data_IF_638610446817
#
_entry.id   IF_638610446817
#
_cell.length_a   1.000
_cell.length_b   1.000
_cell.length_c   1.000
_cell.angle_alpha   90.00
_cell.angle_beta   90.00
_cell.angle_gamma   90.00
#
_symmetry.space_group_name_H-M   'P 1'
#
loop_
_entity.id
_entity.type
_entity.pdbx_description
1 polymer ?
#
# COMPACT_ATOMS: atom_id res chain seq x y z
N UNK A 1 -11.19 36.14 -33.22
CA UNK A 1 -9.96 35.64 -32.16
C UNK A 1 -10.68 35.36 -30.63
N UNK A 2 -11.23 34.31 -31.09
CA UNK A 2 -11.95 33.39 -29.33
C UNK A 2 -11.03 32.55 -28.76
N UNK A 3 -10.84 32.97 -27.47
CA UNK A 3 -9.89 32.52 -26.80
C UNK A 3 -9.44 30.77 -26.49
N UNK A 4 -7.91 30.33 -27.62
CA UNK A 4 -7.27 29.23 -27.59
C UNK A 4 -6.98 28.77 -25.65
N UNK A 5 -6.66 29.48 -25.37
CA UNK A 5 -6.63 29.28 -23.83
C UNK A 5 -7.65 29.03 -22.99
N UNK A 6 -8.77 29.58 -23.46
CA UNK A 6 -10.21 29.14 -22.30
C UNK A 6 -10.43 27.49 -22.93
N UNK A 7 -10.25 27.26 -23.96
CA UNK A 7 -11.02 25.92 -24.14
C UNK A 7 -9.50 25.01 -23.48
N UNK A 8 -8.53 25.48 -23.73
CA UNK A 8 -7.45 24.15 -23.15
C UNK A 8 -7.89 24.21 -21.05
N UNK A 9 -7.92 25.58 -20.99
CA UNK A 9 -8.13 25.41 -19.28
C UNK A 9 -9.90 24.76 -18.92
N UNK A 10 -10.73 24.68 -19.62
CA UNK A 10 -11.62 24.11 -19.81
C UNK A 10 -11.11 22.40 -20.10
N UNK A 11 -10.61 22.46 -20.84
CA UNK A 11 -10.43 20.82 -21.59
C UNK A 11 -9.39 20.32 -19.74
N UNK A 12 -8.49 20.80 -19.03
CA UNK A 12 -7.71 20.88 -18.11
C UNK A 12 -8.52 20.37 -17.07
N UNK A 13 -9.59 21.51 -16.43
CA UNK A 13 -10.36 21.09 -15.53
C UNK A 13 -11.53 19.99 -15.91
N UNK A 14 -11.76 19.74 -17.12
CA UNK A 14 -12.70 18.64 -17.16
C UNK A 14 -11.70 16.73 -16.90
N UNK A 15 -10.53 17.02 -17.62
CA UNK A 15 -9.60 16.11 -17.04
C UNK A 15 -9.00 15.86 -15.76
N UNK A 16 -9.21 17.43 -14.51
CA UNK A 16 -8.61 17.26 -13.58
C UNK A 16 -10.03 17.16 -12.67
N UNK A 17 -11.39 17.00 -12.86
CA UNK A 17 -12.54 16.31 -12.40
C UNK A 17 -12.65 14.64 -12.50
N UNK A 18 -11.96 14.63 -13.48
CA UNK A 18 -12.09 13.13 -13.98
C UNK A 18 -10.72 12.36 -13.45
N UNK A 19 -9.54 13.00 -12.51
CA UNK A 19 -8.86 12.69 -12.49
C UNK A 19 -8.47 12.57 -10.76
N UNK A 20 -9.18 13.36 -10.29
CA UNK A 20 -10.40 13.43 -8.90
C UNK A 20 -10.93 12.00 -8.91
N UNK A 21 -9.91 11.67 -8.15
CA UNK A 21 -10.42 9.91 -7.44
C UNK A 21 -11.70 9.98 -7.45
N UNK A 22 -12.80 9.34 -8.37
CA UNK A 22 -14.09 9.63 -8.22
C UNK A 22 -14.39 8.62 -6.77
N UNK A 23 -15.12 9.56 -5.29
CA UNK A 23 -15.86 8.94 -4.16
C UNK A 23 -15.76 7.48 -4.98
N UNK A 24 -15.78 6.26 -3.96
CA UNK A 24 -16.24 5.14 -4.03
C UNK A 24 -17.76 4.86 -4.14
N UNK A 25 -18.51 5.82 -5.06
CA UNK A 25 -19.86 6.06 -4.83
C UNK A 25 -20.70 6.21 -6.00
N UNK A 26 -20.00 6.05 -7.05
CA UNK A 26 -20.50 5.61 -8.70
C UNK A 26 -21.66 4.95 -7.80
N UNK A 27 -22.92 4.91 -7.94
CA UNK A 27 -23.69 3.48 -7.61
C UNK A 27 -24.45 3.40 -8.89
N UNK A 28 -24.25 2.13 -8.98
CA UNK A 28 -25.60 1.52 -9.96
C UNK A 28 -26.38 0.76 -8.92
N UNK A 29 -27.81 1.19 -9.76
CA UNK A 29 -29.10 0.47 -9.01
C UNK A 29 -29.46 -0.93 -10.05
N UNK A 30 -28.58 -1.96 -9.28
CA UNK A 30 -29.01 -3.51 -9.78
C UNK A 30 -30.51 -3.64 -9.12
N UNK A 31 -31.39 -3.99 -10.24
CA UNK A 31 -32.48 -3.98 -10.02
C UNK A 31 -32.83 -5.56 -9.82
N UNK A 32 -32.32 -6.64 -9.19
CA UNK A 32 -32.24 -8.00 -8.65
C UNK A 32 -31.21 -8.54 -7.17
N UNK A 33 -32.31 -7.61 -6.15
CA UNK A 33 -31.12 -7.50 -5.02
C UNK A 33 -32.44 -7.43 -3.52
N UNK A 34 -31.40 -7.98 -2.32
CA UNK A 34 -32.17 -7.82 -1.15
C UNK A 34 -32.58 -6.68 -0.93
N UNK A 35 -31.83 -5.84 -0.98
CA UNK A 35 -31.82 -4.50 -0.12
C UNK A 35 -31.48 -2.86 -1.64
N UNK A 36 -31.83 -2.16 -1.10
CA UNK A 36 -31.26 -1.01 -1.98
C UNK A 36 -30.04 -0.53 -2.21
N UNK A 37 -29.26 -0.38 -3.60
CA UNK A 37 -28.08 -0.73 -3.59
C UNK A 37 -27.02 0.23 -2.58
N UNK A 38 -27.87 1.70 -2.65
CA UNK A 38 -27.33 2.64 -1.76
C UNK A 38 -26.80 1.89 0.26
N UNK A 39 -27.66 1.01 -0.05
CA UNK A 39 -27.71 0.78 1.64
C UNK A 39 -26.63 -0.37 1.37
N UNK A 40 -26.75 -1.05 0.23
CA UNK A 40 -25.99 -2.26 0.16
C UNK A 40 -24.22 -1.77 0.13
N UNK A 41 -24.14 -1.05 -0.71
CA UNK A 41 -22.83 -0.32 -0.60
C UNK A 41 -22.25 0.63 0.90
N UNK A 42 -22.89 0.87 1.10
CA UNK A 42 -23.03 1.55 2.57
C UNK A 42 -22.58 0.52 3.48
N UNK A 43 -23.19 -0.62 3.87
CA UNK A 43 -23.07 -2.19 4.32
C UNK A 43 -21.57 -2.68 3.96
N UNK A 44 -21.54 -2.42 2.43
CA UNK A 44 -19.97 -2.95 1.92
C UNK A 44 -18.87 -1.94 2.69
N UNK A 45 -19.05 -1.39 2.42
CA UNK A 45 -18.24 -0.06 3.03
C UNK A 45 -17.83 -0.29 4.51
N UNK A 46 -19.07 -0.50 5.51
CA UNK A 46 -18.43 -0.65 6.62
C UNK A 46 -17.97 -2.02 7.24
N UNK A 47 -18.60 -2.86 6.21
CA UNK A 47 -17.56 -3.76 6.38
C UNK A 47 -16.22 -4.07 6.06
N UNK A 48 -15.94 -3.46 4.87
CA UNK A 48 -14.20 -2.18 5.29
C UNK A 48 -13.56 -1.76 5.68
N UNK A 49 -14.77 -1.64 7.13
CA UNK A 49 -14.38 -0.70 8.64
C UNK A 49 -14.07 0.26 8.16
N UNK A 50 -14.80 1.26 6.79
CA UNK A 50 -14.88 2.84 6.52
C UNK A 50 -16.08 3.32 7.57
N UNK A 51 -15.94 4.44 8.54
CA UNK A 51 -16.10 4.82 9.14
C UNK A 51 -16.13 4.58 10.28
N UNK A 52 -15.33 3.67 11.07
CA UNK A 52 -15.15 2.48 12.25
C UNK A 52 -13.78 3.65 12.60
N UNK A 53 -13.81 4.29 14.08
CA UNK A 53 -13.17 4.92 14.40
C UNK A 53 -12.20 3.94 14.55
N UNK A 54 -10.30 4.63 14.56
CA UNK A 54 -9.24 4.31 14.75
C UNK A 54 -8.88 3.36 16.02
N UNK A 55 -9.52 3.89 17.25
CA UNK A 55 -9.77 3.72 18.31
C UNK A 55 -10.26 2.56 18.58
N UNK A 56 -11.39 1.97 17.83
CA UNK A 56 -12.18 0.28 17.62
C UNK A 56 -11.11 -0.30 16.94
N UNK A 57 -10.30 0.02 16.07
CA UNK A 57 -9.23 -1.07 15.65
C UNK A 57 -8.27 -1.16 16.25
N UNK A 58 -7.21 -0.36 17.14
CA UNK A 58 -6.27 -0.69 17.74
C UNK A 58 -6.77 0.31 19.01
N UNK A 59 -7.10 -1.22 19.98
CA UNK A 59 -7.44 -0.51 21.31
C UNK A 59 -6.13 -0.30 22.16
N UNK A 60 -4.58 -0.02 21.87
CA UNK A 60 -4.01 0.40 22.94
C UNK A 60 -2.67 1.26 21.66
N UNK A 61 -2.26 2.31 21.69
CA UNK A 61 -1.00 2.54 20.56
C UNK A 61 0.06 1.82 20.85
N UNK A 62 0.62 1.09 22.14
CA UNK A 62 1.50 0.05 22.15
C UNK A 62 1.40 -1.40 21.56
N UNK A 63 0.11 -1.66 20.42
CA UNK A 63 -0.14 -2.20 19.46
C UNK A 63 0.44 -1.66 18.38
N UNK A 64 0.78 -0.90 17.98
CA UNK A 64 1.19 -0.02 16.86
C UNK A 64 2.33 1.19 17.65
N UNK A 65 3.54 0.30 17.72
CA UNK A 65 5.04 1.54 18.19
C UNK A 65 5.36 1.45 16.54
N UNK A 66 6.09 2.79 16.30
CA UNK A 66 6.51 3.98 15.45
C UNK A 66 7.17 2.96 15.05
N UNK A 67 7.63 2.78 13.39
CA UNK A 67 8.43 2.28 12.66
C UNK A 67 7.96 0.63 12.87
N UNK A 68 6.78 0.04 12.79
CA UNK A 68 6.16 -1.36 12.92
C UNK A 68 4.97 -1.54 11.81
N UNK A 69 5.32 -2.59 11.53
CA UNK A 69 3.72 -3.24 11.07
C UNK A 69 3.30 -4.42 11.64
N UNK A 70 1.67 -4.48 11.66
CA UNK A 70 1.03 -5.59 12.28
C UNK A 70 -0.18 -6.17 11.19
N UNK A 71 0.65 -7.98 11.40
CA UNK A 71 -0.23 -8.55 10.26
C UNK A 71 -1.76 -8.72 10.81
N UNK A 72 -2.44 -8.87 10.04
CA UNK A 72 -4.08 -9.85 10.84
C UNK A 72 -5.15 -10.45 9.60
N UNK A 73 -5.60 -11.31 10.57
CA UNK A 73 -6.87 -11.86 9.38
C UNK A 73 -8.21 -11.15 10.04
N UNK A 74 -8.73 -10.50 9.14
CA UNK A 74 -9.95 -10.07 9.59
C UNK A 74 -11.59 -11.13 9.77
N UNK A 75 -12.05 -10.89 11.10
CA UNK A 75 -13.05 -12.03 11.38
C UNK A 75 -14.13 -12.07 10.89
N UNK A 76 -14.52 -12.70 10.44
CA UNK A 76 -15.76 -12.22 9.26
C UNK A 76 -17.25 -12.33 9.88
N UNK A 77 -16.84 -12.72 11.45
CA UNK A 77 -18.21 -13.13 12.71
C UNK A 77 -18.19 -11.59 12.88
N UNK A 78 -16.97 -11.00 13.43
CA UNK A 78 -17.14 -9.54 14.29
C UNK A 78 -17.98 -8.33 12.91
N UNK A 79 -17.49 -8.65 11.63
CA UNK A 79 -17.98 -7.83 10.66
C UNK A 79 -19.21 -7.49 10.04
N UNK A 80 -19.75 -9.44 10.18
CA UNK A 80 -20.90 -9.31 10.02
C UNK A 80 -22.01 -9.27 11.61
N UNK A 81 -21.52 -9.19 12.83
CA UNK A 81 -22.06 -8.77 13.89
C UNK A 81 -22.11 -7.33 13.81
N UNK A 82 -20.86 -6.28 12.82
CA UNK A 82 -21.32 -4.80 13.31
C UNK A 82 -22.95 -4.36 12.11
N UNK A 83 -22.35 -5.43 10.89
CA UNK A 83 -24.01 -5.02 10.57
C UNK A 83 -24.74 -5.63 10.47
N UNK A 84 -25.36 -6.25 11.38
CA UNK A 84 -26.35 -6.82 12.27
C UNK A 84 -26.64 -5.52 13.16
N UNK A 85 -25.76 -5.39 13.83
CA UNK A 85 -25.79 -3.69 15.10
C UNK A 85 -26.43 -2.69 13.72
N UNK A 86 -25.74 -2.45 12.87
CA UNK A 86 -26.35 -0.97 12.08
C UNK A 86 -27.70 -1.84 11.43
N UNK A 87 -28.27 -3.14 11.21
CA UNK A 87 -29.10 -3.31 10.62
C UNK A 87 -30.44 -2.83 11.88
N UNK A 88 -29.98 -3.69 13.03
CA UNK A 88 -31.01 -3.35 14.02
C UNK A 88 -31.38 -2.34 14.54
N UNK A 89 -30.83 -1.22 14.12
CA UNK A 89 -31.41 0.02 14.23
C UNK A 89 -32.53 0.62 13.02
N UNK A 90 -33.21 -0.36 12.34
CA UNK A 90 -34.14 0.05 11.74
C UNK A 90 -35.38 -1.06 11.95
N UNK A 91 -35.01 -1.97 13.26
CA UNK A 91 -36.14 -3.27 13.33
C UNK A 91 -37.08 -2.24 15.18
N UNK A 92 -38.22 -1.77 14.82
CA UNK A 92 -39.07 -1.35 16.04
C UNK A 92 -39.52 -2.04 16.93
N UNK A 93 -40.50 -3.50 16.16
CA UNK A 93 -40.76 -4.23 16.53
C UNK A 93 -40.18 -5.81 16.42
N UNK A 94 -40.96 -6.79 17.35
CA UNK A 94 -40.51 -7.78 17.24
C UNK A 94 -40.86 -8.71 15.47
N UNK A 95 -41.94 -8.34 14.82
CA UNK A 95 -42.15 -8.73 13.38
C UNK A 95 -41.34 -8.17 12.35
N UNK A 96 -40.54 -7.16 12.54
CA UNK A 96 -39.69 -6.57 11.64
C UNK A 96 -38.15 -7.11 12.30
N UNK A 97 -38.35 -7.53 13.63
CA UNK A 97 -36.83 -8.41 13.55
C UNK A 97 -36.57 -9.92 13.13
N UNK A 98 -37.93 -10.59 13.24
CA UNK A 98 -38.31 -11.70 12.40
C UNK A 98 -38.09 -11.70 10.85
N UNK A 99 -38.96 -10.51 10.72
CA UNK A 99 -38.51 -10.13 8.81
C UNK A 99 -37.01 -9.82 8.68
N UNK A 100 -36.67 -9.70 9.32
CA UNK A 100 -34.99 -9.02 8.95
C UNK A 100 -34.10 -10.09 9.21
N UNK A 101 -34.35 -11.46 10.30
CA UNK A 101 -33.43 -12.31 10.53
C UNK A 101 -33.33 -13.39 9.49
N UNK A 102 -35.44 -13.33 8.85
CA UNK A 102 -35.32 -14.53 7.87
C UNK A 102 -34.61 -13.94 6.38
N UNK A 103 -34.39 -12.85 6.34
CA UNK A 103 -33.90 -12.15 5.02
C UNK A 103 -32.30 -12.18 5.27
N UNK A 104 -31.52 -12.31 6.83
CA UNK A 104 -30.17 -11.75 6.71
C UNK A 104 -29.22 -12.87 5.84
N UNK A 105 -29.81 -14.35 5.87
CA UNK A 105 -28.78 -14.70 5.10
C UNK A 105 -28.57 -14.71 3.56
N UNK A 106 -30.05 -13.83 2.96
CA UNK A 106 -29.45 -13.71 1.24
C UNK A 106 -29.11 -12.04 1.51
N UNK A 107 -28.92 -11.07 2.33
CA UNK A 107 -28.36 -10.06 2.32
C UNK A 107 -26.63 -10.50 2.63
N UNK A 108 -26.29 -11.07 3.59
CA UNK A 108 -24.79 -11.47 4.03
C UNK A 108 -24.18 -12.26 2.31
N UNK A 109 -24.84 -12.82 1.54
CA UNK A 109 -24.53 -13.22 0.77
C UNK A 109 -24.41 -12.34 -0.22
N UNK A 110 -25.44 -11.32 -0.61
CA UNK A 110 -25.18 -10.24 -1.37
C UNK A 110 -24.20 -9.27 -0.85
N UNK A 111 -24.02 -9.15 0.20
CA UNK A 111 -22.72 -8.08 0.68
C UNK A 111 -21.19 -9.32 0.46
N UNK A 112 -21.38 -9.99 0.61
CA UNK A 112 -20.26 -11.07 0.23
C UNK A 112 -19.67 -11.07 -1.35
N UNK A 113 -20.08 -11.07 -2.18
CA UNK A 113 -20.55 -10.97 -3.38
C UNK A 113 -19.86 -9.54 -4.05
N UNK A 114 -20.55 -8.17 -3.00
CA UNK A 114 -20.01 -7.09 -3.16
C UNK A 114 -18.66 -6.70 -3.06
N UNK A 115 -18.52 -6.81 -2.19
CA UNK A 115 -17.40 -6.80 -0.91
C UNK A 115 -16.08 -7.04 -2.02
N UNK A 116 -16.22 -7.93 -2.78
CA UNK A 116 -15.02 -8.60 -3.73
C UNK A 116 -15.06 -7.77 -5.45
N UNK A 117 -16.19 -7.24 -5.48
CA UNK A 117 -16.00 -5.93 -6.36
C UNK A 117 -16.13 -4.46 -6.13
N UNK A 118 -15.76 -4.08 -5.00
CA UNK A 118 -15.33 -2.54 -4.29
C UNK A 118 -14.60 -1.65 -5.32
N UNK A 119 -13.59 -2.57 -5.94
CA UNK A 119 -12.69 -1.82 -6.44
C UNK A 119 -12.56 -2.69 -7.71
N UNK A 120 -13.69 -3.14 -8.39
CA UNK A 120 -13.44 -3.50 -10.16
C UNK A 120 -13.54 -2.70 -10.89
N UNK A 121 -12.38 -2.68 -11.93
CA UNK A 121 -12.68 -2.05 -13.37
C UNK A 121 -14.17 -1.94 -14.12
N UNK A 122 -14.69 -1.11 -14.23
CA UNK A 122 -15.57 -0.59 -14.83
C UNK A 122 -16.24 -1.98 -15.64
N UNK A 123 -14.87 -1.73 -16.72
CA UNK A 123 -15.00 -3.33 -17.86
C UNK A 123 -14.62 -4.30 -17.65
N UNK A 124 -13.91 -5.05 -16.52
CA UNK A 124 -13.59 -6.07 -15.83
C UNK A 124 -15.21 -7.07 -15.84
N UNK A 125 -15.10 -8.47 -15.75
CA UNK A 125 -16.12 -9.50 -15.36
C UNK A 125 -16.66 -9.23 -13.93
N UNK A 126 -17.36 -9.30 -13.00
CA UNK A 126 -18.13 -9.24 -12.25
C UNK A 126 -17.63 -10.75 -11.23
N UNK A 127 -17.25 -10.78 -10.40
CA UNK A 127 -16.53 -11.42 -9.25
C UNK A 127 -17.87 -12.31 -8.76
N UNK A 128 -17.84 -13.65 -8.93
CA UNK A 128 -19.20 -14.20 -8.53
C UNK A 128 -18.04 -15.79 -7.42
N UNK A 129 -18.66 -16.18 -6.28
CA UNK A 129 -17.91 -17.03 -5.41
C UNK A 129 -18.07 -16.76 -4.19
N UNK A 130 -17.57 -18.39 -3.60
CA UNK A 130 -17.15 -18.22 -2.22
C UNK A 130 -15.94 -17.48 -1.66
N UNK A 131 -16.28 -16.11 -0.71
CA UNK A 131 -15.39 -15.23 0.21
C UNK A 131 -14.07 -16.20 0.87
N UNK A 132 -13.13 -15.50 0.53
CA UNK A 132 -11.93 -16.39 1.10
C UNK A 132 -11.54 -15.37 2.36
N UNK A 133 -10.88 -15.80 3.17
CA UNK A 133 -10.20 -14.76 4.53
C UNK A 133 -9.58 -13.47 3.74
N UNK A 134 -9.74 -12.80 4.36
CA UNK A 134 -9.32 -11.01 4.19
C UNK A 134 -8.53 -11.37 5.51
N UNK A 135 -7.33 -10.73 4.34
CA UNK A 135 -5.99 -10.64 5.00
C UNK A 135 -5.95 -9.00 4.84
N UNK A 136 -4.74 -8.56 6.28
CA UNK A 136 -4.63 -7.27 6.14
C UNK A 136 -3.05 -6.31 7.07
N UNK A 137 -3.03 -5.33 6.97
CA UNK A 137 -1.56 -4.79 7.96
C UNK A 137 -2.57 -3.48 8.33
N UNK A 138 -1.78 -3.23 9.32
CA UNK A 138 -1.77 -1.75 10.00
C UNK A 138 0.01 -1.54 10.04
N UNK A 139 0.14 -0.22 9.49
CA UNK A 139 1.65 -0.11 9.48
C UNK A 139 1.35 1.18 9.91
N UNK A 140 2.58 1.73 10.58
CA UNK A 140 2.98 3.05 11.08
C UNK A 140 4.45 3.53 10.97
N UNK A 141 4.87 4.19 9.87
CA UNK A 141 5.99 4.75 9.76
C UNK A 141 5.82 6.05 9.45
N UNK A 142 7.32 6.27 9.05
CA UNK A 142 8.04 7.58 8.45
C UNK A 142 7.86 7.84 7.46
N UNK A 143 7.57 6.72 6.60
CA UNK A 143 7.78 6.45 5.02
C UNK A 143 5.91 6.94 4.74
N UNK A 144 5.20 6.36 5.42
CA UNK A 144 3.89 6.59 4.98
C UNK A 144 3.61 7.93 4.92
N UNK A 145 3.83 9.31 6.10
CA UNK A 145 4.07 9.96 6.15
C UNK A 145 4.66 11.27 4.93
N UNK A 146 5.40 10.44 4.89
CA UNK A 146 6.85 11.03 3.57
C UNK A 146 6.13 10.78 2.17
N UNK A 147 5.37 9.63 2.14
CA UNK A 147 4.66 9.30 0.36
C UNK A 147 3.61 8.70 1.07
N UNK A 148 2.49 9.68 0.88
CA UNK A 148 1.10 9.57 1.45
C UNK A 148 0.30 8.78 0.05
N UNK A 149 0.42 8.81 -1.07
CA UNK A 149 0.60 8.05 -2.38
C UNK A 149 0.99 6.87 -2.04
N UNK A 150 1.86 6.05 -1.72
CA UNK A 150 2.83 5.09 -1.30
C UNK A 150 1.62 3.64 -2.24
N UNK A 151 2.43 2.82 -2.93
CA UNK A 151 1.56 1.82 -3.98
C UNK A 151 1.70 0.98 -3.12
N UNK A 152 0.52 -0.38 -2.88
CA UNK A 152 0.86 -1.46 -1.86
C UNK A 152 0.24 -2.53 -3.35
N UNK A 153 1.18 -3.37 -3.48
CA UNK A 153 0.55 -4.91 -4.12
C UNK A 153 0.86 -5.70 -3.26
N UNK A 154 0.32 -6.90 -3.64
CA UNK A 154 0.12 -8.70 -3.16
C UNK A 154 -0.05 -9.75 -3.84
N UNK A 155 0.56 -10.26 -3.90
CA UNK A 155 0.95 -11.95 -4.57
C UNK A 155 0.49 -12.69 -3.85
N UNK A 156 0.22 -13.94 -4.11
CA UNK A 156 0.11 -15.26 -3.91
C UNK A 156 1.21 -16.37 -4.35
N UNK A 157 2.22 -15.24 -5.13
CA UNK A 157 3.21 -16.25 -5.13
C UNK A 157 4.71 -14.99 -5.47
N UNK A 158 5.67 -15.61 -5.11
CA UNK A 158 6.67 -14.53 -5.41
C UNK A 158 7.11 -14.17 -6.59
N UNK A 159 7.02 -13.05 -7.30
CA UNK A 159 7.26 -12.93 -8.86
C UNK A 159 8.90 -13.10 -9.11
N UNK A 160 9.48 -13.89 -9.51
CA UNK A 160 11.19 -14.09 -9.79
C UNK A 160 11.14 -12.73 -11.03
N UNK A 161 10.31 -11.74 -11.70
CA UNK A 161 10.86 -10.75 -12.17
C UNK A 161 11.18 -9.51 -11.12
N UNK A 162 12.20 -8.83 -11.22
CA UNK A 162 12.81 -7.82 -10.41
C UNK A 162 11.98 -6.68 -9.89
N UNK A 163 12.93 -5.86 -9.40
CA UNK A 163 12.71 -4.45 -8.27
C UNK A 163 11.55 -3.38 -9.53
N UNK A 164 11.79 -3.67 -10.76
CA UNK A 164 12.00 -2.95 -12.24
C UNK A 164 10.31 -3.57 -12.72
N UNK A 165 9.96 -4.46 -12.68
CA UNK A 165 8.85 -5.14 -13.08
C UNK A 165 7.49 -4.26 -12.66
N UNK A 166 6.94 -4.56 -13.73
CA UNK A 166 5.63 -4.01 -14.07
C UNK A 166 4.72 -4.74 -14.11
N UNK A 167 3.59 -4.93 -12.99
CA UNK A 167 2.76 -5.90 -12.97
C UNK A 167 1.72 -5.16 -13.16
N UNK A 168 0.42 -5.50 -13.83
CA UNK A 168 -0.70 -4.77 -14.19
C UNK A 168 -1.79 -5.21 -13.11
N UNK A 169 -2.77 -4.77 -12.79
CA UNK A 169 -3.62 -4.76 -12.22
C UNK A 169 -4.64 -6.11 -12.13
N UNK A 170 -4.48 -6.59 -13.40
CA UNK A 170 -5.38 -7.83 -13.61
C UNK A 170 -4.21 -9.12 -13.60
N UNK A 171 -3.23 -8.96 -13.40
CA UNK A 171 -2.18 -10.36 -13.41
C UNK A 171 -3.24 -11.36 -12.22
N UNK A 172 -3.04 -12.62 -12.26
CA UNK A 172 -3.84 -13.20 -12.21
C UNK A 172 -2.81 -13.80 -10.76
N UNK A 173 -1.64 -13.73 -10.80
CA UNK A 173 -1.14 -13.58 -9.51
C UNK A 173 -1.19 -12.43 -8.22
N UNK A 174 -1.72 -11.74 -8.88
CA UNK A 174 -1.83 -10.47 -7.57
C UNK A 174 -3.08 -11.21 -6.80
N UNK A 175 -2.94 -10.81 -5.67
CA UNK A 175 -4.09 -10.65 -4.67
C UNK A 175 -4.90 -9.29 -4.75
N UNK A 176 -6.57 -9.59 -4.73
CA UNK A 176 -7.17 -8.26 -5.05
C UNK A 176 -6.88 -7.02 -3.43
N UNK A 177 -6.77 -6.01 -3.82
CA UNK A 177 -6.74 -4.79 -2.88
C UNK A 177 -8.18 -4.55 -2.47
N UNK A 178 -8.50 -4.93 -1.11
CA UNK A 178 -10.18 -4.17 -0.62
C UNK A 178 -10.38 -2.76 -0.37
N UNK A 179 -8.84 -2.43 0.54
CA UNK A 179 -8.99 -1.38 0.97
C UNK A 179 -7.67 -1.04 1.08
N UNK A 180 -7.23 0.74 0.60
CA UNK A 180 -5.85 0.93 1.37
C UNK A 180 -6.50 2.25 1.48
N UNK A 181 -6.16 2.80 2.70
CA UNK A 181 -6.46 3.81 4.02
C UNK A 181 -5.72 4.46 4.75
N UNK A 182 -5.46 6.11 4.69
CA UNK A 182 -4.42 6.26 5.82
C UNK A 182 -5.05 6.59 6.81
N UNK A 183 -5.32 6.29 7.84
CA UNK A 183 -6.14 6.08 8.69
C UNK A 183 -5.53 7.67 10.12
N UNK A 184 -4.54 7.74 9.79
CA UNK A 184 -3.80 9.07 10.14
C UNK A 184 -2.22 9.02 9.36
N UNK A 185 -1.78 10.51 9.71
CA UNK A 185 -0.84 10.69 9.14
C UNK A 185 0.41 10.07 8.58
N UNK A 186 0.71 9.34 9.48
CA UNK A 186 1.84 7.96 9.46
C UNK A 186 1.27 6.34 9.72
N UNK A 187 -0.02 6.22 9.69
CA UNK A 187 -0.64 4.74 9.77
C UNK A 187 -1.70 4.53 8.40
N UNK A 188 -0.80 3.58 7.88
CA UNK A 188 -1.65 2.93 6.75
C UNK A 188 -2.29 1.99 6.82
N UNK A 189 -3.77 1.54 6.64
CA UNK A 189 -4.40 0.21 6.57
C UNK A 189 -4.77 -0.07 5.91
N UNK A 190 -4.04 -1.28 5.13
CA UNK A 190 -4.44 -2.26 3.86
C UNK A 190 -4.97 -3.44 4.10
N UNK A 191 -6.41 -3.68 3.59
CA UNK A 191 -7.04 -4.89 3.39
C UNK A 191 -7.28 -5.55 1.92
N UNK A 192 -6.96 -7.42 2.12
CA UNK A 192 -6.52 -8.14 0.68
C UNK A 192 -7.79 -9.02 0.59
N UNK A 193 -8.31 -9.46 -0.21
CA UNK A 193 -9.18 -10.70 -0.24
C UNK A 193 -8.55 -11.91 -0.93
N UNK A 194 -7.88 -12.63 0.21
CA UNK A 194 -6.91 -13.73 0.26
C UNK A 194 -5.41 -13.64 1.49
N UNK A 195 -4.89 -14.19 1.26
CA UNK A 195 -3.77 -14.31 2.01
C UNK A 195 -2.57 -14.22 0.88
N UNK A 196 -2.02 -13.13 1.11
CA UNK A 196 -0.51 -12.85 0.10
C UNK A 196 0.63 -13.49 1.01
N UNK A 197 1.28 -14.18 -0.15
CA UNK A 197 2.86 -14.73 0.02
C UNK A 197 3.67 -13.41 0.39
N UNK A 198 3.58 -12.71 -0.18
CA UNK A 198 4.48 -11.50 -0.78
C UNK A 198 3.84 -9.91 -0.86
N UNK A 199 4.03 -9.26 -0.25
CA UNK A 199 3.34 -7.95 -0.21
C UNK A 199 4.10 -6.62 -0.78
N UNK A 200 4.49 -5.93 -1.69
CA UNK A 200 5.00 -4.81 -1.75
C UNK A 200 4.89 -3.28 -1.31
N UNK A 201 5.13 -2.91 -0.90
CA UNK A 201 5.01 -1.51 -0.65
C UNK A 201 6.16 -0.54 -1.43
N UNK A 202 5.44 -0.08 -2.32
CA UNK A 202 6.30 1.13 -3.29
C UNK A 202 6.21 2.55 -2.81
N UNK A 203 7.30 3.00 -3.18
CA UNK A 203 6.71 4.67 -3.48
C UNK A 203 6.46 5.04 -4.25
N UNK A 204 5.99 6.22 -4.61
CA UNK A 204 4.79 6.56 -5.44
C UNK A 204 6.07 6.78 -6.56
N UNK A 205 5.29 6.39 -7.91
CA UNK A 205 5.74 5.98 -9.25
C UNK A 205 6.15 7.57 -10.24
N UNK A 206 5.70 8.67 -9.94
CA UNK A 206 5.70 9.58 -10.42
C UNK A 206 7.23 10.28 -9.43
N UNK A 207 7.54 9.77 -8.50
CA UNK A 207 8.48 10.20 -7.79
C UNK A 207 9.96 9.71 -8.01
N UNK A 208 10.35 9.51 -9.91
CA UNK A 208 11.25 9.35 -10.09
C UNK A 208 12.68 10.65 -9.33
N UNK A 209 13.92 10.32 -8.98
CA UNK A 209 14.24 11.31 -8.21
C UNK A 209 15.77 11.46 -9.08
N UNK A 210 16.38 12.32 -9.17
CA UNK A 210 18.36 12.28 -9.40
C UNK A 210 18.76 12.24 -8.09
N UNK A 211 19.76 11.35 -7.77
CA UNK A 211 20.54 11.42 -6.52
C UNK A 211 21.27 10.55 -6.31
N UNK A 212 21.72 10.09 -4.77
CA UNK A 212 22.49 9.50 -4.94
C UNK A 212 21.51 8.57 -3.44
N UNK A 213 22.32 7.57 -3.03
CA UNK A 213 21.97 7.14 -1.49
C UNK A 213 23.11 7.81 -0.58
N UNK A 214 22.53 8.44 0.54
CA UNK A 214 23.17 9.34 1.36
C UNK A 214 22.83 9.18 2.48
N UNK A 215 24.28 8.77 3.47
CA UNK A 215 23.67 8.94 4.79
C UNK A 215 23.97 10.22 5.89
N UNK A 216 23.96 10.69 6.77
CA UNK A 216 23.66 11.44 7.11
C UNK A 216 24.27 11.30 8.93
N UNK A 217 25.52 11.34 8.88
CA UNK A 217 25.57 11.08 10.61
C UNK A 217 25.47 12.45 11.77
N UNK A 218 25.36 13.91 11.25
CA UNK A 218 25.47 14.91 11.73
C UNK A 218 26.52 15.65 11.50
N UNK A 219 27.36 15.19 11.28
CA UNK A 219 29.19 15.59 11.34
C UNK A 219 29.69 15.51 9.48
N UNK A 220 28.94 14.02 9.14
CA UNK A 220 29.59 13.88 7.73
C UNK A 220 28.91 13.19 7.35
N UNK A 221 28.67 13.37 5.96
CA UNK A 221 27.47 13.24 4.86
C UNK A 221 28.19 12.33 4.03
N UNK A 222 27.82 10.99 3.97
CA UNK A 222 28.55 10.24 2.13
C UNK A 222 27.42 9.94 1.92
N UNK A 223 27.73 9.53 0.35
CA UNK A 223 26.42 9.64 -0.76
C UNK A 223 27.23 8.56 -1.58
N UNK A 224 26.56 7.28 -1.85
CA UNK A 224 26.94 6.18 -2.57
C UNK A 224 26.22 6.05 -4.05
N UNK A 225 26.97 5.40 -4.81
CA UNK A 225 26.13 5.50 -6.47
C UNK A 225 26.36 4.09 -6.74
N UNK A 226 25.05 3.43 -7.09
CA UNK A 226 25.34 2.40 -7.70
C UNK A 226 25.63 2.73 -9.35
N UNK A 227 26.35 2.10 -10.01
CA UNK A 227 26.33 2.21 -11.42
C UNK A 227 25.47 1.33 -12.46
N UNK A 228 25.07 1.95 -13.75
CA UNK A 228 24.06 1.09 -14.73
C UNK A 228 25.07 1.00 -15.91
N UNK A 229 24.81 0.34 -16.62
CA UNK A 229 25.09 -0.10 -18.03
C UNK A 229 24.98 0.77 -19.34
N UNK A 230 25.46 0.96 -20.19
CA UNK A 230 24.96 2.10 -21.42
C UNK A 230 24.11 1.57 -21.90
N UNK A 231 24.08 0.18 -22.32
CA UNK A 231 23.24 -0.31 -23.32
C UNK A 231 21.99 -0.77 -22.81
N UNK A 232 21.63 -0.58 -21.38
CA UNK A 232 20.05 -1.25 -21.21
C UNK A 232 19.83 -0.32 -20.13
N UNK A 233 20.51 0.90 -19.23
CA UNK A 233 20.84 1.24 -17.86
C UNK A 233 20.21 0.43 -16.95
N UNK A 234 20.33 -1.17 -17.04
CA UNK A 234 20.03 -1.95 -15.91
C UNK A 234 21.33 -1.51 -14.70
N UNK A 235 21.26 -1.69 -13.45
CA UNK A 235 22.09 -1.63 -12.60
C UNK A 235 23.29 -2.92 -12.73
N UNK A 236 24.98 -2.33 -12.72
CA UNK A 236 25.93 -3.35 -12.81
C UNK A 236 26.12 -3.91 -11.26
N UNK A 237 26.45 -5.38 -10.95
CA UNK A 237 26.81 -6.38 -10.09
C UNK A 237 27.64 -6.15 -9.26
N UNK A 238 28.14 -4.56 -9.25
CA UNK A 238 29.59 -4.19 -8.09
C UNK A 238 29.15 -3.50 -7.29
N UNK A 239 30.31 -3.03 -6.16
CA UNK A 239 30.16 -2.22 -5.05
C UNK A 239 29.50 -0.79 -5.47
N UNK A 240 28.85 -0.21 -4.83
CA UNK A 240 28.47 0.93 -4.71
C UNK A 240 29.73 1.76 -4.82
N UNK A 241 29.90 3.23 -6.12
CA UNK A 241 30.66 3.55 -5.67
C UNK A 241 30.35 4.96 -4.74
N UNK A 242 31.64 5.56 -3.86
CA UNK A 242 31.30 6.33 -3.68
C UNK A 242 31.16 7.43 -4.18
N UNK A 243 30.33 8.25 -3.50
CA UNK A 243 30.59 9.85 -4.48
C UNK A 243 30.81 11.33 -3.83
N UNK A 244 31.91 11.94 -4.65
CA UNK A 244 33.24 12.31 -4.34
C UNK A 244 32.41 13.58 -3.98
N UNK A 245 32.57 14.37 -2.75
CA UNK A 245 32.17 15.84 -2.61
C UNK A 245 33.64 17.03 -2.84
N UNK A 246 32.78 17.89 -3.22
CA UNK A 246 34.02 19.15 -3.13
C UNK A 246 34.30 19.03 -2.05
N UNK A 247 35.94 19.48 -2.23
CA UNK A 247 36.63 19.78 -0.69
C UNK A 247 36.39 20.94 0.04
N UNK A 248 36.26 21.25 1.22
CA UNK A 248 35.45 22.48 1.90
C UNK A 248 33.72 22.51 1.74
N UNK A 249 33.55 21.86 1.13
CA UNK A 249 31.80 21.74 0.77
C UNK A 249 31.39 20.31 1.13
N UNK A 250 30.64 19.70 1.65
CA UNK A 250 30.06 18.90 2.04
C UNK A 250 28.65 18.55 1.70
N UNK A 251 28.25 19.38 0.92
CA UNK A 251 26.95 19.28 -0.07
C UNK A 251 26.96 19.88 -1.68
N UNK A 252 28.26 19.73 -2.09
CA UNK A 252 28.33 19.75 -3.86
C UNK A 252 29.28 18.67 -3.75
N UNK A 253 28.85 18.11 -5.14
CA UNK A 253 29.28 16.89 -6.03
C UNK A 253 30.44 17.00 -6.72
N UNK A 254 31.36 16.07 -6.96
CA UNK A 254 32.40 16.56 -7.81
C UNK A 254 32.40 15.70 -8.53
N UNK A 255 31.31 16.21 -9.60
CA UNK A 255 31.25 15.56 -11.04
C UNK A 255 32.36 15.29 -11.50
N UNK A 256 33.85 15.84 -11.51
CA UNK A 256 34.81 15.37 -12.53
C UNK A 256 35.03 14.38 -11.75
N UNK A 257 35.83 14.28 -10.35
CA UNK A 257 35.93 13.01 -10.03
C UNK A 257 35.34 11.36 -9.84
N UNK A 258 33.83 12.13 -9.94
CA UNK A 258 32.78 10.81 -10.16
C UNK A 258 32.65 10.06 -11.43
N UNK A 259 32.58 11.45 -12.39
CA UNK A 259 32.70 10.94 -13.74
C UNK A 259 33.95 9.85 -14.08
N UNK A 260 35.37 10.18 -13.19
CA UNK A 260 36.55 9.31 -13.68
C UNK A 260 36.44 8.21 -12.44
N UNK A 261 35.77 7.95 -11.49
CA UNK A 261 35.73 6.60 -10.97
C UNK A 261 34.39 5.82 -11.43
N UNK A 262 33.26 6.29 -12.79
CA UNK A 262 32.70 5.88 -13.50
C UNK A 262 33.26 5.14 -14.46
N UNK A 263 34.29 6.23 -14.77
CA UNK A 263 34.98 5.68 -16.19
C UNK A 263 36.69 4.38 -15.72
N UNK A 264 35.92 4.04 -14.30
CA UNK A 264 36.82 2.76 -13.78
C UNK A 264 35.55 1.38 -14.36
N UNK A 265 34.45 1.71 -14.72
CA UNK A 265 33.78 0.63 -14.96
C UNK A 265 33.51 0.82 -16.63
N UNK A 266 33.97 -0.08 -17.07
CA UNK A 266 33.98 0.33 -18.87
C UNK A 266 32.39 0.35 -19.57
N UNK A 267 31.63 -1.07 -18.52
CA UNK A 267 30.26 -0.94 -18.80
C UNK A 267 29.38 0.06 -18.57
N UNK A 268 29.79 1.21 -17.81
CA UNK A 268 28.69 1.97 -17.81
C UNK A 268 29.42 3.30 -19.44
N UNK A 269 29.94 3.01 -19.95
CA UNK A 269 30.84 3.87 -21.14
C UNK A 269 30.91 5.30 -21.22
N UNK A 270 31.66 5.26 -19.36
CA UNK A 270 32.02 6.79 -19.14
C UNK A 270 33.81 6.85 -19.85
N UNK A 271 34.10 5.88 -20.01
CA UNK A 271 35.66 5.92 -20.58
C UNK A 271 35.76 6.61 -21.83
N UNK A 272 34.74 6.83 -22.43
CA UNK A 272 34.66 7.55 -24.00
C UNK A 272 33.53 8.70 -23.71
N UNK A 273 33.86 9.60 -22.85
CA UNK A 273 33.12 10.82 -22.36
C UNK A 273 31.22 10.39 -22.08
N UNK A 274 30.97 10.41 -20.86
CA UNK A 274 29.78 10.81 -20.71
C UNK A 274 28.97 12.03 -21.05
N UNK A 275 27.98 11.88 -22.13
CA UNK A 275 27.07 13.59 -22.32
C UNK A 275 26.19 13.57 -20.54
N UNK A 276 25.58 15.23 -21.02
CA UNK A 276 25.03 15.29 -19.39
C UNK A 276 24.08 14.54 -19.49
N UNK A 277 23.14 14.04 -20.71
CA UNK A 277 21.97 12.74 -20.67
C UNK A 277 22.59 12.28 -19.98
N UNK A 278 23.64 11.10 -20.75
CA UNK A 278 23.91 9.51 -20.04
C UNK A 278 24.22 10.01 -18.68
N UNK A 279 25.15 11.09 -18.12
CA UNK A 279 25.13 11.13 -16.49
C UNK A 279 24.06 11.28 -16.06
N UNK A 280 22.76 12.22 -16.24
CA UNK A 280 21.70 11.83 -15.50
C UNK A 280 20.97 10.80 -15.78
N UNK A 281 21.15 9.89 -16.46
CA UNK A 281 20.30 8.59 -16.84
C UNK A 281 21.40 7.68 -15.68
N UNK A 282 22.73 7.70 -15.65
CA UNK A 282 23.32 7.53 -14.11
C UNK A 282 22.72 7.41 -13.31
N UNK A 283 22.26 9.05 -12.84
CA UNK A 283 21.75 9.34 -11.22
C UNK A 283 20.12 8.68 -11.32
N UNK A 284 19.50 8.60 -11.52
CA UNK A 284 17.83 7.92 -12.05
C UNK A 284 17.82 7.39 -10.83
N UNK A 285 17.35 7.54 -9.78
CA UNK A 285 16.60 6.48 -8.76
C UNK A 285 15.31 6.20 -8.74
N UNK A 286 15.24 5.06 -9.07
CA UNK A 286 13.55 4.63 -9.31
C UNK A 286 12.83 4.37 -8.06
N UNK A 287 11.75 4.31 -7.79
CA UNK A 287 11.39 4.95 -6.49
C UNK A 287 11.52 3.33 -6.08
N UNK A 288 11.81 3.59 -4.77
CA UNK A 288 12.10 2.52 -3.65
C UNK A 288 10.70 1.19 -3.22
N UNK A 289 11.14 0.23 -3.17
CA UNK A 289 10.23 -1.01 -2.62
C UNK A 289 10.98 -1.77 -1.63
N UNK A 290 9.90 -1.62 -0.71
CA UNK A 290 9.96 -2.81 0.27
C UNK A 290 9.43 -4.05 -0.02
N UNK A 291 9.99 -5.15 0.05
CA UNK A 291 8.90 -6.72 -0.67
C UNK A 291 9.16 -7.25 1.42
N UNK A 292 7.68 -7.34 1.34
CA UNK A 292 7.44 -8.71 2.84
C UNK A 292 7.24 -10.02 2.02
N UNK A 293 7.95 -10.76 2.76
CA UNK A 293 7.36 -12.00 2.54
C UNK A 293 8.16 -13.22 3.12
N UNK A 294 8.04 -14.74 2.56
CA UNK A 294 8.61 -15.65 3.49
C UNK A 294 9.92 -15.52 4.10
N UNK A 295 10.28 -14.79 5.00
CA UNK A 295 11.70 -14.75 5.84
C UNK A 295 11.67 -16.12 6.12
N UNK A 296 11.90 -17.45 6.17
CA UNK A 296 11.99 -18.60 6.61
C UNK A 296 11.42 -18.33 8.28
N UNK A 297 10.13 -19.01 8.20
CA UNK A 297 9.01 -17.98 9.28
C UNK A 297 9.34 -19.26 10.59
N UNK A 298 9.99 -18.94 11.45
CA UNK A 298 10.05 -20.26 12.83
C UNK A 298 8.87 -20.57 13.13
N UNK A 299 8.42 -21.64 13.70
CA UNK A 299 7.38 -22.03 13.80
C UNK A 299 6.22 -21.33 14.68
N UNK A 300 5.04 -21.60 14.10
CA UNK A 300 3.65 -20.53 14.94
C UNK A 300 4.29 -20.40 16.27
N UNK A 301 4.47 -21.53 17.05
CA UNK A 301 5.00 -21.22 18.35
C UNK A 301 5.64 -20.54 18.79
N UNK A 302 6.52 -19.92 18.43
CA UNK A 302 7.45 -18.81 18.24
C UNK A 302 7.06 -17.75 18.33
N UNK A 303 6.08 -17.52 17.22
CA UNK A 303 5.18 -16.14 17.00
C UNK A 303 4.14 -15.94 17.66
N UNK A 304 3.00 -16.78 18.41
CA UNK A 304 1.84 -15.91 18.94
C UNK A 304 2.18 -16.92 20.12
N UNK A 305 3.50 -15.57 20.84
CA UNK A 305 3.65 -15.59 22.44
C UNK A 305 2.27 -14.50 22.96
N UNK A 306 1.55 -14.90 23.83
CA UNK A 306 1.23 -13.31 24.14
C UNK A 306 2.06 -12.06 25.19
N UNK A 307 2.97 -11.33 24.25
CA UNK A 307 3.34 -10.72 24.52
C UNK A 307 3.04 -9.46 26.17
N UNK A 308 1.58 -9.52 26.58
CA UNK A 308 1.09 -9.31 27.73
C UNK A 308 1.75 -9.85 28.63
N UNK A 309 2.76 -9.57 29.28
CA UNK A 309 3.35 -10.16 30.13
C UNK A 309 2.76 -10.28 31.43
N UNK A 310 1.34 -11.09 31.89
CA UNK A 310 1.06 -10.99 32.61
C UNK A 310 1.78 -11.56 33.90
N UNK A 311 2.65 -12.05 33.87
CA UNK A 311 3.54 -12.90 35.00
C UNK A 311 4.14 -11.45 35.75
N UNK A 312 4.80 -10.87 34.93
CA UNK A 312 5.01 -9.56 36.14
C UNK A 312 4.01 -8.79 36.98
N UNK A 313 2.92 -8.55 36.19
CA UNK A 313 1.79 -8.03 37.04
C UNK A 313 1.06 -8.80 38.02
N UNK A 314 1.17 -9.94 37.79
CA UNK A 314 0.74 -11.32 38.86
C UNK A 314 1.51 -10.81 40.06
N UNK A 315 3.10 -11.17 39.66
CA UNK A 315 3.77 -11.19 40.77
C UNK A 315 3.99 -9.66 41.53
N UNK A 316 3.37 -8.58 40.75
CA UNK A 316 3.76 -7.24 41.41
C UNK A 316 2.63 -7.19 42.08
N UNK A 317 1.29 -7.80 41.73
CA UNK A 317 0.29 -7.21 42.63
C UNK A 317 -0.29 -8.46 43.75
N UNK A 318 0.30 -9.53 43.42
CA UNK A 318 0.04 -10.85 44.08
C UNK A 318 1.12 -11.17 44.86
N UNK A 319 1.60 -10.58 45.75
CA UNK A 319 3.12 -10.75 47.03
C UNK A 319 2.09 -11.82 47.36
N UNK A 320 2.30 -13.10 47.47
CA UNK A 320 2.42 -14.42 48.77
C UNK A 320 4.03 -14.21 49.43
#
# INVERSE_FOLDING_TARGET
MINKNQDILENLGQELEKTARAPLSEFRIDQNTAMPAELRNWLVSLRLLNGVPFANLVADSELLPQESIRWFYMDRRWTDALVQGALSVGTVNSDDRIQLDAQYNAIRAELDTEERNVRRRTLAPRLAGQTGPITGFLLRSAAVSGWPGMHVRAFDVDPEEGDEARFEEDDPRRIRLLRLERLAPAVLLCLFDGVPKVVHLEEPRQGVQFGFKHEDNGNQRSATLTPRRKSDFSYLDVEDIDVPFRVGSSGVVDIRRLSAALAEHDETGAGDGLDSAEYALQLIRFPWRQVFGEVQVPPISAMFRATVAYEPMVNATFKL
#
